data_IF_741197530194
#
_entry.id   IF_741197530194
#
_cell.length_a   1.000
_cell.length_b   1.000
_cell.length_c   1.000
_cell.angle_alpha   90.00
_cell.angle_beta   90.00
_cell.angle_gamma   90.00
#
_symmetry.space_group_name_H-M   'P 1'
#
loop_
_entity.id
_entity.type
_entity.pdbx_description
1 polymer ?
#
# COMPACT_ATOMS: atom_id res chain seq x y z
N UNK A 1 20.78 14.61 -18.44
CA UNK A 1 21.10 15.39 -16.52
C UNK A 1 19.58 14.65 -15.77
N UNK A 2 19.87 13.69 -15.12
CA UNK A 2 19.00 12.83 -14.18
C UNK A 2 18.69 13.78 -12.77
N UNK A 3 17.40 14.01 -12.54
CA UNK A 3 16.82 15.08 -11.44
C UNK A 3 16.60 14.10 -9.96
N UNK A 4 17.63 13.45 -9.53
CA UNK A 4 17.51 12.83 -8.27
C UNK A 4 16.71 13.48 -7.81
N UNK A 5 15.29 13.44 -7.09
CA UNK A 5 15.02 13.97 -6.04
C UNK A 5 15.57 13.55 -4.44
N UNK A 6 16.45 14.58 -4.20
CA UNK A 6 16.71 14.20 -2.55
C UNK A 6 16.56 15.48 -1.69
N UNK A 7 16.19 14.41 -1.29
CA UNK A 7 15.18 14.65 0.38
C UNK A 7 13.70 15.78 0.09
N UNK A 8 12.88 14.41 0.66
CA UNK A 8 11.64 14.71 0.99
C UNK A 8 11.69 15.44 2.81
N UNK A 9 12.47 16.90 2.94
CA UNK A 9 12.52 17.33 3.93
C UNK A 9 10.93 17.50 4.57
N UNK A 10 10.38 16.17 5.07
CA UNK A 10 8.88 16.92 5.68
C UNK A 10 9.38 18.14 6.79
N UNK A 11 8.99 18.94 6.60
CA UNK A 11 9.14 20.23 7.24
C UNK A 11 7.63 20.19 8.07
N UNK A 12 7.42 19.11 9.00
CA UNK A 12 6.09 19.51 10.02
C UNK A 12 6.53 20.15 10.71
N UNK A 13 6.59 21.67 11.01
CA UNK A 13 6.17 22.28 12.08
C UNK A 13 5.02 22.32 12.58
N UNK A 14 5.21 21.26 13.66
CA UNK A 14 4.11 20.81 14.16
C UNK A 14 4.27 22.34 15.43
N UNK A 15 3.47 23.23 15.73
CA UNK A 15 3.24 24.37 16.68
C UNK A 15 2.45 23.34 17.50
N UNK A 16 3.25 23.11 18.00
CA UNK A 16 3.66 22.36 19.92
C UNK A 16 2.31 23.57 21.14
N UNK A 17 1.90 24.15 20.37
CA UNK A 17 0.95 25.48 21.44
C UNK A 17 -0.84 24.55 20.99
N UNK A 18 -0.86 23.85 20.10
CA UNK A 18 -2.19 23.81 19.29
C UNK A 18 -2.23 22.25 20.26
N UNK A 19 -2.97 21.51 20.93
CA UNK A 19 -3.22 20.28 21.08
C UNK A 19 -4.01 19.36 20.20
N UNK A 20 -3.05 18.73 19.64
CA UNK A 20 -4.36 17.31 17.96
C UNK A 20 -5.66 17.24 19.19
N UNK A 21 -6.42 18.25 19.43
CA UNK A 21 -7.70 17.83 19.91
C UNK A 21 -9.30 17.78 18.98
N UNK A 22 -9.56 16.84 18.30
CA UNK A 22 -10.45 17.08 17.31
C UNK A 22 -9.36 16.22 15.81
N UNK A 23 -8.51 15.76 15.63
CA UNK A 23 -8.03 15.18 14.69
C UNK A 23 -8.66 13.47 14.60
N UNK A 24 -9.10 13.45 13.35
CA UNK A 24 -9.41 11.91 13.34
C UNK A 24 -9.65 11.72 11.61
N UNK A 25 -8.95 10.77 11.73
CA UNK A 25 -8.05 10.27 10.10
C UNK A 25 -8.01 9.11 9.99
N UNK A 26 -8.28 8.41 8.85
CA UNK A 26 -7.74 7.10 8.42
C UNK A 26 -7.56 7.38 6.65
N UNK A 27 -6.56 6.67 6.39
CA UNK A 27 -6.19 6.09 5.01
C UNK A 27 -5.75 5.08 5.08
N UNK A 28 -5.95 4.20 3.53
CA UNK A 28 -5.38 3.16 3.26
C UNK A 28 -5.08 3.57 1.46
N UNK A 29 -3.72 3.34 1.45
CA UNK A 29 -2.93 3.60 -0.27
C UNK A 29 -2.51 2.08 -0.29
N UNK A 30 -3.19 1.20 -1.25
CA UNK A 30 -2.87 -0.10 -2.14
C UNK A 30 -2.71 -0.41 -3.38
N UNK A 31 -1.15 -0.37 -3.60
CA UNK A 31 -1.14 -0.91 -4.99
C UNK A 31 -0.45 -2.13 -5.16
N UNK A 32 -0.65 -2.92 -6.21
CA UNK A 32 -0.46 -4.43 -6.66
C UNK A 32 -0.19 -3.64 -8.40
N UNK A 33 1.29 -4.51 -8.91
CA UNK A 33 1.50 -4.46 -10.41
C UNK A 33 2.09 -5.77 -10.55
N UNK A 34 1.56 -6.09 -11.99
CA UNK A 34 2.12 -7.58 -12.23
C UNK A 34 2.45 -7.60 -13.59
N UNK A 35 3.99 -7.59 -14.51
CA UNK A 35 3.97 -8.10 -15.74
C UNK A 35 4.74 -9.21 -15.64
N UNK A 36 5.34 -9.63 -16.70
CA UNK A 36 5.89 -10.70 -17.26
C UNK A 36 6.90 -10.85 -16.55
N UNK A 37 7.34 -12.29 -15.35
CA UNK A 37 8.43 -12.01 -14.47
C UNK A 37 8.63 -11.48 -13.56
N UNK A 38 7.48 -10.59 -13.02
CA UNK A 38 7.66 -9.30 -11.85
C UNK A 38 6.17 -9.41 -11.45
N UNK A 39 6.38 -9.36 -9.88
CA UNK A 39 5.52 -8.82 -9.21
C UNK A 39 5.78 -7.90 -8.25
N UNK A 40 4.82 -6.60 -7.78
CA UNK A 40 5.52 -5.82 -6.81
C UNK A 40 4.04 -5.30 -5.73
N UNK A 41 4.28 -5.63 -4.77
CA UNK A 41 2.85 -4.87 -4.17
C UNK A 41 3.50 -3.44 -2.98
N UNK A 42 2.85 -2.92 -2.75
CA UNK A 42 2.97 -2.17 -1.60
C UNK A 42 1.56 -1.74 -0.59
N UNK A 43 1.76 -1.20 0.22
CA UNK A 43 0.75 -0.87 1.02
C UNK A 43 1.13 0.26 2.38
N UNK A 44 0.22 1.62 2.31
CA UNK A 44 0.35 2.68 3.55
C UNK A 44 -1.16 2.60 4.12
N UNK A 45 -1.36 3.04 5.15
CA UNK A 45 -1.92 2.59 6.24
C UNK A 45 -1.55 4.03 7.37
N UNK A 46 -2.60 4.82 6.97
CA UNK A 46 -2.42 5.65 8.16
C UNK A 46 -3.58 6.09 9.20
N UNK A 47 -3.55 6.30 10.53
CA UNK A 47 -4.91 7.01 11.51
C UNK A 47 -4.04 7.68 12.21
N UNK A 48 -5.05 8.45 13.02
CA UNK A 48 -4.63 9.42 13.63
C UNK A 48 -5.69 10.23 14.24
N UNK A 49 -6.15 9.69 15.81
CA UNK A 49 -7.13 10.22 16.77
C UNK A 49 -6.53 9.71 18.34
N UNK A 50 -7.03 9.49 19.36
CA UNK A 50 -7.31 9.11 20.44
C UNK A 50 -6.87 7.72 20.71
N UNK A 51 -7.28 6.71 19.62
CA UNK A 51 -7.18 5.12 20.12
C UNK A 51 -7.13 4.98 18.08
N UNK A 52 -5.93 4.32 17.73
CA UNK A 52 -6.07 4.12 16.34
C UNK A 52 -5.17 2.54 16.50
N UNK A 53 -5.76 1.82 14.94
CA UNK A 53 -5.05 0.63 14.76
C UNK A 53 -4.87 0.37 13.38
N UNK A 54 -3.63 0.02 12.97
CA UNK A 54 -2.94 -0.21 11.83
C UNK A 54 -2.40 -1.53 11.21
N UNK A 55 -3.13 -2.26 9.74
CA UNK A 55 -2.52 -3.25 9.47
C UNK A 55 -2.59 -3.37 7.73
N UNK A 56 -1.73 -3.66 7.85
CA UNK A 56 -1.11 -3.96 5.66
C UNK A 56 -0.37 -5.04 5.88
N UNK A 57 -0.48 -5.45 4.75
CA UNK A 57 -0.01 -7.01 3.91
C UNK A 57 -0.06 -7.18 2.74
N UNK A 58 1.24 -7.45 2.61
CA UNK A 58 1.51 -7.50 1.30
C UNK A 58 1.97 -9.18 0.85
N UNK A 59 1.85 -9.41 -0.64
CA UNK A 59 2.33 -10.46 -0.81
C UNK A 59 2.51 -10.36 -2.58
N UNK A 60 3.61 -10.85 -2.68
CA UNK A 60 3.76 -11.09 -4.35
C UNK A 60 4.65 -12.43 -4.64
N UNK A 61 4.20 -13.52 -5.86
CA UNK A 61 4.96 -14.48 -6.27
C UNK A 61 5.15 -14.52 -7.08
N UNK A 62 6.19 -15.24 -8.17
CA UNK A 62 6.07 -15.67 -9.36
C UNK A 62 6.73 -16.75 -10.31
N UNK A 63 5.86 -17.59 -10.68
CA UNK A 63 6.38 -18.93 -10.95
C UNK A 63 6.48 -18.90 -12.53
N UNK A 64 8.15 -18.91 -12.73
CA UNK A 64 8.97 -19.05 -14.33
C UNK A 64 9.05 -20.43 -14.23
N UNK A 65 8.40 -20.65 -15.05
CA UNK A 65 8.86 -22.54 -15.79
C UNK A 65 8.84 -22.08 -17.43
N UNK A 66 9.62 -23.38 -18.08
CA UNK A 66 10.31 -23.39 -19.42
C UNK A 66 8.68 -23.20 -20.73
N UNK A 67 7.44 -23.64 -19.98
CA UNK A 67 5.95 -23.49 -20.51
C UNK A 67 5.25 -22.21 -20.08
N UNK A 68 5.71 -21.61 -19.39
CA UNK A 68 4.33 -20.39 -18.59
C UNK A 68 5.23 -19.81 -17.77
N UNK A 69 5.11 -18.18 -17.38
CA UNK A 69 5.16 -17.64 -16.50
C UNK A 69 3.78 -17.02 -15.53
N UNK A 70 3.91 -17.03 -14.58
CA UNK A 70 2.82 -16.44 -13.85
C UNK A 70 2.85 -15.41 -12.81
N UNK A 71 2.75 -14.23 -12.62
CA UNK A 71 3.09 -13.27 -12.13
C UNK A 71 1.70 -12.79 -10.77
N UNK A 72 1.57 -12.78 -9.42
CA UNK A 72 0.83 -12.08 -8.82
C UNK A 72 1.56 -11.54 -7.90
N UNK A 73 0.31 -10.44 -7.52
CA UNK A 73 1.08 -9.08 -6.08
C UNK A 73 -0.71 -9.07 -5.98
N UNK A 74 -0.01 -9.12 -4.60
CA UNK A 74 -1.62 -8.09 -3.13
C UNK A 74 -0.92 -7.39 -2.61
N UNK A 75 -1.85 -6.59 -2.36
CA UNK A 75 -1.56 -5.36 -1.26
C UNK A 75 -3.15 -5.46 -0.59
N UNK A 76 -2.83 -5.77 0.83
CA UNK A 76 -4.21 -5.17 1.46
C UNK A 76 -3.89 -4.43 2.88
N UNK A 77 -4.11 -3.32 3.16
CA UNK A 77 -4.36 -2.53 4.36
C UNK A 77 -5.55 -2.08 4.88
N UNK A 78 -5.40 -1.48 6.05
CA UNK A 78 -6.62 -1.45 6.84
C UNK A 78 -6.18 0.39 7.95
N UNK A 79 -6.96 1.37 8.20
CA UNK A 79 -6.40 2.09 9.46
C UNK A 79 -7.92 2.50 10.30
N UNK A 80 -7.75 2.21 11.48
CA UNK A 80 -8.68 2.76 11.64
C UNK A 80 -8.81 3.97 12.88
N UNK A 81 -9.17 4.76 13.67
CA UNK A 81 -8.86 5.87 14.18
C UNK A 81 -9.87 6.44 15.06
N UNK A 82 -10.04 6.60 16.67
CA UNK A 82 -11.18 7.05 17.17
C UNK A 82 -11.03 8.02 17.93
N UNK A 83 -11.69 9.13 17.99
CA UNK A 83 -11.08 10.63 19.02
C UNK A 83 -12.88 10.82 19.50
N UNK A 84 -13.04 10.78 20.96
CA UNK A 84 -14.42 10.53 21.37
C UNK A 84 -14.76 9.52 20.76
N UNK A 85 -16.63 9.88 20.84
CA UNK A 85 -17.34 9.59 20.26
C UNK A 85 -16.94 9.16 18.87
N UNK A 86 -16.10 9.22 17.66
CA UNK A 86 -16.17 9.53 16.58
C UNK A 86 -15.25 8.16 16.10
N UNK A 87 -15.64 7.95 14.99
CA UNK A 87 -14.80 7.08 14.48
C UNK A 87 -14.63 7.21 12.81
N UNK A 88 -13.39 6.61 12.55
CA UNK A 88 -13.20 7.08 10.96
C UNK A 88 -12.16 5.16 10.59
N UNK A 89 -12.99 5.08 9.19
CA UNK A 89 -12.58 3.31 9.19
C UNK A 89 -12.35 3.06 7.84
N UNK A 90 -11.16 3.06 7.26
CA UNK A 90 -10.69 2.87 5.96
C UNK A 90 -9.74 1.26 5.23
N UNK A 91 -10.11 0.90 4.62
CA UNK A 91 -9.87 -0.20 3.62
C UNK A 91 -9.28 -0.41 2.71
N UNK A 92 -8.62 -1.03 2.21
CA UNK A 92 -8.08 -1.02 0.36
C UNK A 92 -7.60 -2.39 0.41
N UNK A 93 -7.76 -3.07 -0.83
CA UNK A 93 -7.14 -4.28 -0.84
C UNK A 93 -7.17 -4.62 -3.24
N UNK A 94 -6.14 -4.24 -3.14
CA UNK A 94 -5.72 -4.33 -4.63
C UNK A 94 -4.90 -5.60 -4.67
N UNK A 95 -5.26 -6.71 -6.16
CA UNK A 95 -4.97 -8.01 -6.32
C UNK A 95 -4.69 -7.66 -7.88
N UNK A 96 -3.44 -8.32 -8.74
CA UNK A 96 -3.08 -7.58 -9.57
C UNK A 96 -2.56 -9.28 -10.22
N UNK A 97 -2.59 -9.72 -11.25
CA UNK A 97 -2.32 -11.32 -11.97
C UNK A 97 -1.56 -11.16 -13.42
N UNK A 98 -0.88 -11.53 -13.89
CA UNK A 98 -0.40 -11.59 -15.20
C UNK A 98 0.16 -12.82 -15.44
N UNK A 99 -0.32 -14.02 -16.52
CA UNK A 99 0.25 -15.00 -17.20
C UNK A 99 0.60 -14.91 -18.76
N UNK A 100 1.57 -15.68 -18.89
CA UNK A 100 1.70 -15.92 -20.35
C UNK A 100 2.05 -17.45 -20.28
N UNK A 101 1.60 -17.59 -21.97
CA UNK A 101 2.03 -19.43 -22.28
C UNK A 101 2.62 -19.31 -23.40
N UNK A 102 3.88 -20.09 -23.56
CA UNK A 102 4.94 -19.82 -23.96
C UNK A 102 4.00 -21.15 -25.66
N UNK A 103 3.30 -20.62 -26.70
CA UNK A 103 3.08 -21.64 -27.60
C UNK A 103 4.11 -21.72 -28.48
N UNK A 104 4.80 -23.40 -27.94
CA UNK A 104 5.40 -24.16 -29.23
C UNK A 104 4.83 -24.49 -30.35
N UNK A 105 5.31 -23.72 -31.83
CA UNK A 105 4.84 -23.96 -32.92
C UNK A 105 5.07 -25.05 -33.37
N UNK A 106 5.16 -26.28 -33.35
CA UNK A 106 5.35 -27.29 -33.51
C UNK A 106 5.38 -28.01 -35.49
#
# INVERSE_FOLDING_TARGET
MTHEIQDLDFWEVQDSSKPISGGLYSQVNAVANTDFNFASAGVESIALGEKTSTWTTTRTNVINTSFSTNSYAKASGFAHAQTGGNSSTNKATVISYSGYVNYVQI
#
